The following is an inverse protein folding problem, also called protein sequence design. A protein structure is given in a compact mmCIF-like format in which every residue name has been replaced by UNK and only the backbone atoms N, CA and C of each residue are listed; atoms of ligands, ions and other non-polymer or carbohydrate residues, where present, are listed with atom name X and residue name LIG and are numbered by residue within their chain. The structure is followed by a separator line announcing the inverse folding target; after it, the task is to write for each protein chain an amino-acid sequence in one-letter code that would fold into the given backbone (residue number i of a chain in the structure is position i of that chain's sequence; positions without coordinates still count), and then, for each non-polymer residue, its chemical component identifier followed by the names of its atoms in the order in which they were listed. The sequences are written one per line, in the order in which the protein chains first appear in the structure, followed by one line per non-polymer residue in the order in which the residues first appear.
data_IF_420022385500
#
_entry.id   IF_420022385500
#
_cell.length_a   1.000
_cell.length_b   1.000
_cell.length_c   1.000
_cell.angle_alpha   90.00
_cell.angle_beta   90.00
_cell.angle_gamma   90.00
#
_symmetry.space_group_name_H-M   'P 1'
#
loop_
_entity.id
_entity.type
_entity.pdbx_description
1 polymer ?
#
# COMPACT_ATOMS: atom_id res chain seq x y z
N UNK A 1 11.29 -25.98 21.27
CA UNK A 1 11.36 -25.00 21.91
C UNK A 1 11.70 -23.52 21.29
N UNK A 2 12.60 -23.45 21.17
CA UNK A 2 13.29 -22.66 20.10
C UNK A 2 12.46 -22.37 18.92
N UNK A 3 12.56 -23.41 18.16
CA UNK A 3 12.09 -23.26 16.66
C UNK A 3 10.06 -22.38 16.89
N UNK A 4 9.87 -22.56 17.84
CA UNK A 4 8.16 -22.17 17.86
C UNK A 4 8.33 -20.53 18.58
N UNK A 5 9.26 -20.39 19.65
CA UNK A 5 9.52 -19.08 19.64
C UNK A 5 9.87 -18.64 18.57
N UNK A 6 10.98 -18.81 17.79
CA UNK A 6 11.06 -18.06 16.60
C UNK A 6 10.28 -17.77 15.67
N UNK A 7 9.22 -18.67 15.49
CA UNK A 7 8.17 -18.70 14.50
C UNK A 7 6.69 -17.42 14.94
N UNK A 8 6.88 -17.85 16.48
CA UNK A 8 5.73 -16.69 17.39
C UNK A 8 6.20 -15.38 16.68
N UNK A 9 7.84 -15.04 17.11
CA UNK A 9 8.44 -13.63 16.68
C UNK A 9 8.21 -13.36 15.47
N UNK A 10 8.59 -13.94 14.54
CA UNK A 10 8.66 -14.28 12.83
C UNK A 10 6.76 -13.53 12.79
N UNK A 11 5.85 -14.17 13.00
CA UNK A 11 4.72 -14.29 13.39
C UNK A 11 4.26 -12.63 13.32
N UNK A 12 4.36 -12.44 14.94
CA UNK A 12 4.02 -11.35 15.54
C UNK A 12 5.01 -9.70 14.58
N UNK A 13 6.27 -10.00 14.60
CA UNK A 13 7.00 -9.21 13.17
C UNK A 13 6.13 -8.30 12.31
N UNK A 14 5.88 -9.81 11.67
CA UNK A 14 4.72 -9.40 10.07
C UNK A 14 3.43 -9.11 10.26
N UNK A 15 2.86 -8.91 11.39
CA UNK A 15 1.10 -8.15 11.82
C UNK A 15 1.43 -7.11 12.53
N UNK A 16 2.81 -6.87 13.37
CA UNK A 16 2.83 -5.26 12.94
C UNK A 16 3.37 -4.51 12.08
N UNK A 17 4.14 -5.19 11.51
CA UNK A 17 4.72 -4.19 10.00
C UNK A 17 3.30 -4.00 9.73
N UNK A 18 2.43 -4.85 9.27
CA UNK A 18 1.38 -4.97 8.60
C UNK A 18 0.39 -3.73 9.04
N UNK A 19 0.59 -3.55 10.14
CA UNK A 19 -0.03 -2.90 10.42
C UNK A 19 0.35 -1.71 10.98
N UNK A 20 1.37 -1.31 10.87
CA UNK A 20 2.18 0.33 10.59
C UNK A 20 1.89 0.51 9.71
N UNK A 21 2.11 -0.04 8.38
CA UNK A 21 1.90 0.55 7.26
C UNK A 21 0.32 0.79 6.82
N UNK A 22 -0.27 -0.19 7.20
CA UNK A 22 -1.93 0.19 7.23
C UNK A 22 -2.63 1.62 7.69
N UNK A 23 -1.86 1.85 8.76
CA UNK A 23 -2.28 2.75 9.85
C UNK A 23 -1.44 3.96 9.45
N UNK A 24 -0.43 4.51 8.76
CA UNK A 24 0.51 4.74 8.18
C UNK A 24 -0.19 5.32 6.68
N UNK A 25 -0.55 4.22 6.24
CA UNK A 25 -1.19 4.86 4.53
C UNK A 25 -2.67 5.67 4.78
N UNK A 26 -3.40 4.94 5.61
CA UNK A 26 -4.57 5.95 6.42
C UNK A 26 -4.41 7.18 6.64
N UNK A 27 -3.68 7.17 7.64
CA UNK A 27 -3.36 8.62 7.86
C UNK A 27 -3.12 9.73 6.51
N UNK A 28 -2.00 9.43 5.92
CA UNK A 28 -1.98 10.01 4.46
C UNK A 28 -3.19 10.28 3.95
N UNK A 29 -4.07 8.98 3.40
CA UNK A 29 -5.32 9.17 2.52
C UNK A 29 -6.28 10.21 3.48
N UNK A 30 -6.19 10.19 4.82
CA UNK A 30 -7.44 10.95 5.32
C UNK A 30 -6.90 12.43 5.42
N UNK A 31 -5.52 12.66 5.58
CA UNK A 31 -4.89 13.64 4.96
C UNK A 31 -5.46 14.35 3.38
N UNK A 32 -4.99 13.23 2.81
CA UNK A 32 -5.83 13.90 1.30
C UNK A 32 -7.11 13.87 1.26
N UNK A 33 -8.35 13.75 2.15
CA UNK A 33 -9.56 13.71 1.91
C UNK A 33 -9.71 12.52 1.00
N UNK A 34 -9.03 11.55 1.18
CA UNK A 34 -9.80 10.54 0.54
C UNK A 34 -11.04 9.65 0.98
N UNK A 35 -11.41 9.17 0.11
CA UNK A 35 -12.52 8.51 0.79
C UNK A 35 -12.22 7.07 0.84
N UNK A 36 -11.05 6.15 0.19
CA UNK A 36 -10.61 5.14 0.59
C UNK A 36 -10.19 4.48 1.50
N UNK A 37 -10.74 3.73 2.28
CA UNK A 37 -10.17 3.36 3.65
C UNK A 37 -9.10 1.63 3.81
N UNK A 38 -7.45 2.27 3.59
CA UNK A 38 -6.94 0.62 3.92
C UNK A 38 -7.16 -0.47 4.66
N UNK A 39 -7.52 -1.62 4.61
CA UNK A 39 -7.81 -2.58 5.54
C UNK A 39 -7.02 -3.75 5.62
N UNK A 40 -6.54 -4.16 4.14
CA UNK A 40 -5.42 -4.87 4.10
C UNK A 40 -4.49 -4.34 2.78
N UNK A 41 -3.47 -3.80 3.29
CA UNK A 41 -2.55 -3.08 2.18
C UNK A 41 -1.99 -4.47 1.22
N UNK A 42 -1.98 -4.98 1.48
CA UNK A 42 -1.44 -6.62 0.29
C UNK A 42 -2.49 -6.98 -0.69
N UNK A 43 -3.70 -6.77 -0.60
CA UNK A 43 -4.94 -6.73 -1.48
C UNK A 43 -5.41 -5.61 -1.79
N UNK A 44 -5.77 -4.76 -1.52
CA UNK A 44 -5.80 -3.31 -1.92
C UNK A 44 -4.97 -2.52 -2.66
N UNK A 45 -4.01 -2.82 -2.66
CA UNK A 45 -2.36 -2.16 -3.21
C UNK A 45 -2.73 -2.95 -4.93
N UNK A 46 -2.74 -4.23 -4.91
CA UNK A 46 -2.94 -4.94 -6.42
C UNK A 46 -3.20 -4.22 -7.59
N UNK A 47 -4.07 -3.79 -7.49
CA UNK A 47 -3.80 -2.66 -8.65
C UNK A 47 -3.53 -1.20 -8.78
N UNK A 48 -2.79 -1.14 -8.14
CA UNK A 48 -1.54 -0.27 -8.52
C UNK A 48 -2.02 2.02 -7.62
N UNK A 49 -3.33 1.24 -7.79
CA UNK A 49 -3.98 2.39 -7.28
C UNK A 49 -4.30 3.53 -6.57
N UNK A 50 -4.34 2.14 -5.06
CA UNK A 50 -3.78 2.51 -3.46
C UNK A 50 -2.67 3.11 -3.61
N UNK A 51 -1.79 2.67 -4.14
CA UNK A 51 -0.42 2.80 -3.83
C UNK A 51 0.35 4.34 -4.46
N UNK A 52 -0.83 4.80 -5.63
CA UNK A 52 -0.31 6.15 -6.66
C UNK A 52 -1.09 6.68 -5.90
N UNK A 53 -2.48 6.93 -5.24
CA UNK A 53 -3.07 7.75 -3.92
C UNK A 53 -2.18 7.94 -2.93
N UNK A 54 -1.81 6.91 -2.45
CA UNK A 54 -0.84 7.22 -1.17
C UNK A 54 0.16 7.55 -1.33
N UNK A 55 0.92 7.48 -2.87
CA UNK A 55 2.13 8.15 -2.91
C UNK A 55 1.75 9.76 -3.45
N UNK A 56 0.72 10.42 -4.06
CA UNK A 56 0.35 11.58 -4.21
C UNK A 56 0.05 12.08 -3.01
N UNK A 57 -0.68 11.57 -1.69
CA UNK A 57 -0.76 12.46 -0.77
C UNK A 57 0.50 12.65 0.23
N UNK A 58 1.62 11.57 0.35
CA UNK A 58 2.62 12.27 1.28
C UNK A 58 3.51 13.01 0.29
N UNK A 59 3.45 12.90 -1.03
CA UNK A 59 4.41 13.68 -1.82
C UNK A 59 3.84 15.26 -1.96
N UNK A 60 2.92 15.32 -2.24
CA UNK A 60 1.88 16.37 -2.31
C UNK A 60 1.51 16.49 -3.88
N UNK A 61 2.55 15.74 -5.11
CA UNK A 61 2.63 15.52 -6.46
C UNK A 61 1.32 14.95 -6.63
N UNK A 62 1.39 15.18 -7.96
CA UNK A 62 0.39 14.25 -9.34
C UNK A 62 1.05 13.07 -9.58
N UNK A 63 0.83 11.79 -9.55
CA UNK A 63 1.75 10.68 -10.27
C UNK A 63 1.37 10.86 -11.81
N UNK A 64 2.18 10.90 -12.70
CA UNK A 64 1.83 10.99 -14.34
C UNK A 64 1.82 9.61 -14.45
N UNK A 65 0.59 9.49 -15.84
CA UNK A 65 0.22 9.16 -16.59
C UNK A 65 -0.35 7.76 -15.88
N UNK A 66 -0.86 8.17 -14.71
CA UNK A 66 -1.50 7.30 -14.03
C UNK A 66 -2.73 6.90 -14.85
N UNK A 67 -3.00 5.34 -14.81
CA UNK A 67 -4.29 4.81 -15.82
C UNK A 67 -5.18 4.07 -14.67
N UNK A 68 -6.44 4.72 -14.58
CA UNK A 68 -7.34 4.94 -13.34
C UNK A 68 -7.73 3.73 -13.89
N UNK A 69 -7.85 3.07 -14.38
CA UNK A 69 -8.58 1.82 -14.85
C UNK A 69 -7.58 1.05 -15.68
N UNK A 70 -7.05 -0.03 -14.63
CA UNK A 70 -5.97 -1.24 -15.53
C UNK A 70 -6.79 -2.12 -15.34
N UNK A 71 -6.82 -2.28 -17.27
CA UNK A 71 -7.37 -3.44 -17.76
C UNK A 71 -6.57 -4.73 -18.53
N UNK A 72 -5.34 -4.31 -18.03
CA UNK A 72 -4.45 -5.47 -18.94
C UNK A 72 -2.99 -5.41 -17.69
N UNK A 73 -2.11 -6.96 -17.63
CA UNK A 73 -1.13 -6.58 -17.03
C UNK A 73 0.18 -5.60 -16.77
N UNK A 74 -0.20 -5.17 -18.26
CA UNK A 74 1.35 -3.87 -18.72
C UNK A 74 0.57 -2.83 -18.04
N UNK A 75 -1.07 -2.34 -17.60
CA UNK A 75 -1.13 -1.22 -17.26
C UNK A 75 -0.41 -0.90 -15.85
N UNK A 76 -0.32 -2.48 -15.00
CA UNK A 76 0.41 -2.11 -13.84
C UNK A 76 1.84 -1.88 -13.51
N UNK A 77 2.28 -2.21 -14.66
CA UNK A 77 3.74 -2.24 -14.22
C UNK A 77 4.09 -0.61 -15.05
N UNK A 78 3.37 0.31 -15.69
CA UNK A 78 3.22 1.40 -15.91
C UNK A 78 3.61 2.55 -14.48
N UNK A 79 2.98 2.23 -13.60
CA UNK A 79 2.92 2.73 -12.26
C UNK A 79 4.17 2.47 -11.44
N UNK A 80 4.88 1.36 -12.02
CA UNK A 80 6.34 1.06 -11.32
C UNK A 80 7.61 1.20 -11.75
N UNK A 81 7.16 2.11 -12.67
CA UNK A 81 8.42 2.77 -13.64
C UNK A 81 8.82 4.14 -12.89
N UNK A 82 7.97 4.67 -11.66
CA UNK A 82 7.78 6.06 -11.15
C UNK A 82 8.35 5.29 -9.35
N UNK A 83 8.68 4.46 -9.09
CA UNK A 83 9.18 3.89 -7.63
C UNK A 83 10.45 3.19 -7.84
#
# INVERSE_FOLDING_TARGET
MHFYLLQLVLFYSRQLQKWIYTDWANYYLERAKSKRKVSDLSADCRDGLLLAEVIEAVTTFKVPDLVKKPKTPQHMTTLFKWV
#
